data_IF_754305891105
#
_entry.id   IF_754305891105
#
_cell.length_a   1.000
_cell.length_b   1.000
_cell.length_c   1.000
_cell.angle_alpha   90.00
_cell.angle_beta   90.00
_cell.angle_gamma   90.00
#
_symmetry.space_group_name_H-M   'P 1'
#
loop_
_entity.id
_entity.type
_entity.pdbx_description
1 polymer ?
#
# COMPACT_ATOMS: atom_id res chain seq x y z
N UNK A 1 21.26 66.81 -29.65
CA UNK A 1 21.88 65.82 -28.21
C UNK A 1 20.90 65.63 -27.14
N UNK A 2 20.56 64.62 -27.30
CA UNK A 2 19.37 64.34 -25.78
C UNK A 2 20.11 63.06 -25.13
N UNK A 3 20.38 62.57 -24.35
CA UNK A 3 21.06 61.19 -24.45
C UNK A 3 20.03 60.94 -23.26
N UNK A 4 19.51 60.23 -22.94
CA UNK A 4 18.57 59.45 -22.30
C UNK A 4 19.17 58.32 -21.49
N UNK A 5 19.80 58.62 -20.27
CA UNK A 5 20.44 57.45 -19.69
C UNK A 5 19.38 56.67 -19.03
N UNK A 6 19.27 55.38 -19.34
CA UNK A 6 18.36 54.23 -18.43
C UNK A 6 19.30 54.41 -17.01
N UNK A 7 17.95 54.62 -15.96
CA UNK A 7 18.18 54.42 -14.52
C UNK A 7 17.91 52.75 -14.52
N UNK A 8 19.64 52.18 -13.95
CA UNK A 8 19.39 50.63 -13.54
C UNK A 8 18.75 50.50 -12.68
N UNK A 9 17.24 50.60 -12.32
CA UNK A 9 16.63 49.92 -10.75
C UNK A 9 17.51 48.63 -10.64
N UNK A 10 18.65 48.40 -9.73
CA UNK A 10 18.98 47.21 -9.18
C UNK A 10 17.86 46.86 -7.95
N UNK A 11 16.76 45.89 -8.00
CA UNK A 11 16.71 45.59 -7.46
C UNK A 11 17.78 44.48 -6.19
N UNK A 12 18.03 44.83 -5.38
CA UNK A 12 19.06 44.56 -4.20
C UNK A 12 17.76 43.35 -3.77
N UNK A 13 17.98 41.97 -4.37
CA UNK A 13 17.99 40.59 -3.81
C UNK A 13 18.61 40.58 -2.43
N UNK A 14 17.39 40.49 -1.43
CA UNK A 14 18.29 39.83 -0.20
C UNK A 14 18.96 38.77 -0.29
N UNK A 15 19.76 38.37 -0.20
CA UNK A 15 20.77 37.64 0.10
C UNK A 15 20.81 36.21 -0.22
N UNK A 16 20.94 35.97 -0.98
CA UNK A 16 21.62 34.90 -1.64
C UNK A 16 22.59 34.40 -1.86
N UNK A 17 23.07 33.81 -0.59
CA UNK A 17 24.13 32.91 -0.62
C UNK A 17 25.30 32.77 -1.16
N UNK A 18 25.79 33.99 -1.46
CA UNK A 18 27.11 33.92 -1.68
C UNK A 18 28.88 34.62 -1.22
N UNK A 19 28.45 34.33 0.04
CA UNK A 19 29.88 34.42 0.55
C UNK A 19 30.74 33.49 0.75
N UNK A 20 32.25 33.36 1.54
CA UNK A 20 32.97 32.31 1.52
C UNK A 20 32.84 31.58 2.84
N UNK A 21 32.14 32.51 3.78
CA UNK A 21 31.55 31.53 4.64
C UNK A 21 30.43 30.69 4.74
N UNK A 22 29.40 30.41 3.67
CA UNK A 22 28.49 29.54 3.39
C UNK A 22 29.17 28.53 2.90
N UNK A 23 29.93 28.66 1.98
CA UNK A 23 30.87 27.32 1.21
C UNK A 23 31.98 26.67 2.48
N UNK A 24 32.33 27.05 3.51
CA UNK A 24 32.56 26.31 4.27
C UNK A 24 31.55 25.82 4.93
N UNK A 25 30.64 26.51 5.65
CA UNK A 25 29.27 26.08 6.23
C UNK A 25 28.82 24.50 5.51
N UNK A 26 28.58 24.40 4.79
CA UNK A 26 28.19 23.18 3.60
C UNK A 26 29.33 22.33 3.62
N UNK A 27 30.47 22.54 3.57
CA UNK A 27 31.39 21.23 4.12
C UNK A 27 30.93 20.71 4.91
N UNK A 28 31.12 21.82 6.52
CA UNK A 28 30.78 21.13 7.84
C UNK A 28 30.03 20.55 7.58
N UNK A 29 29.13 21.10 7.42
CA UNK A 29 27.47 19.89 7.37
C UNK A 29 27.38 18.89 6.53
N UNK A 30 28.14 18.76 5.53
CA UNK A 30 28.99 17.26 5.09
C UNK A 30 29.82 16.40 5.21
N UNK A 31 30.25 16.84 5.90
CA UNK A 31 31.59 16.45 7.15
C UNK A 31 30.63 15.65 7.72
N UNK A 32 29.80 16.28 8.85
CA UNK A 32 29.24 15.53 9.68
C UNK A 32 27.99 14.92 9.43
N UNK A 33 27.60 14.70 8.01
CA UNK A 33 26.86 13.65 7.45
C UNK A 33 27.57 12.41 7.43
N UNK A 34 28.54 12.38 6.91
CA UNK A 34 29.62 11.44 6.83
C UNK A 34 30.05 10.98 7.67
N UNK A 35 30.41 11.52 9.00
CA UNK A 35 30.90 11.14 10.06
C UNK A 35 29.61 10.39 10.94
N UNK A 36 28.03 11.16 10.97
CA UNK A 36 27.30 10.59 11.16
C UNK A 36 26.86 9.27 10.79
N UNK A 37 26.84 8.99 9.31
CA UNK A 37 26.47 7.91 8.78
C UNK A 37 27.49 6.65 9.05
N UNK A 38 28.90 7.06 9.38
CA UNK A 38 29.84 6.13 9.71
C UNK A 38 29.26 5.55 11.04
N UNK A 39 29.13 6.52 12.02
CA UNK A 39 28.90 5.85 13.52
C UNK A 39 27.69 5.58 13.37
N UNK A 40 26.49 5.88 12.83
CA UNK A 40 25.31 5.11 12.97
C UNK A 40 25.75 3.66 12.06
N UNK A 41 26.49 3.46 11.10
CA UNK A 41 26.47 2.42 10.53
C UNK A 41 25.02 2.22 9.37
N UNK A 42 24.68 3.85 9.22
CA UNK A 42 23.88 3.70 8.16
C UNK A 42 23.66 3.48 6.95
N UNK A 43 22.82 2.50 6.17
CA UNK A 43 23.04 1.79 5.19
C UNK A 43 23.25 3.06 3.89
N UNK A 44 24.00 3.23 2.48
CA UNK A 44 24.46 4.20 1.72
C UNK A 44 23.24 4.36 0.74
N UNK A 45 21.96 3.39 0.90
CA UNK A 45 21.41 3.67 -0.03
C UNK A 45 19.47 3.06 0.70
N UNK A 46 18.72 3.66 0.04
CA UNK A 46 17.21 3.03 0.36
C UNK A 46 16.44 3.68 1.67
N UNK A 47 15.12 3.70 2.34
CA UNK A 47 14.65 4.05 2.80
C UNK A 47 15.60 3.56 4.39
N UNK A 48 15.89 4.67 5.20
CA UNK A 48 16.36 3.78 6.67
C UNK A 48 15.98 5.11 8.11
N UNK A 49 15.75 4.92 8.81
CA UNK A 49 14.98 5.71 10.04
C UNK A 49 16.60 6.83 10.46
N UNK A 50 17.77 6.09 10.94
CA UNK A 50 18.99 6.97 11.16
C UNK A 50 19.49 8.00 10.18
N UNK A 51 19.24 7.71 8.94
CA UNK A 51 19.18 8.59 7.92
C UNK A 51 18.51 9.75 7.92
N UNK A 52 17.28 9.23 8.16
CA UNK A 52 15.98 10.46 8.18
C UNK A 52 16.42 11.18 9.60
N UNK A 53 16.94 10.65 10.97
CA UNK A 53 17.41 11.69 12.13
C UNK A 53 18.61 12.84 11.61
N UNK A 54 19.34 11.76 11.22
CA UNK A 54 20.94 12.78 10.24
C UNK A 54 20.42 13.64 9.45
N UNK A 55 20.02 13.73 8.46
CA UNK A 55 19.42 14.95 7.13
C UNK A 55 18.08 15.83 8.27
N UNK A 56 17.65 15.42 9.38
CA UNK A 56 16.54 16.46 10.21
C UNK A 56 17.54 17.10 11.03
N UNK A 57 18.47 16.65 11.52
CA UNK A 57 19.53 17.36 12.49
C UNK A 57 20.07 18.49 11.52
N UNK A 58 20.75 17.98 10.26
CA UNK A 58 21.02 18.68 9.39
C UNK A 58 20.41 19.91 8.72
N UNK A 59 19.08 19.68 8.59
CA UNK A 59 18.03 20.58 7.93
C UNK A 59 17.98 22.04 9.36
N UNK A 60 17.54 21.29 10.58
CA UNK A 60 17.89 22.28 11.38
C UNK A 60 19.20 22.81 11.94
N UNK A 61 20.05 22.91 11.63
CA UNK A 61 21.71 23.18 11.37
C UNK A 61 21.27 24.76 10.13
N UNK A 62 20.68 24.52 8.79
CA UNK A 62 20.75 24.93 8.15
C UNK A 62 19.35 26.23 8.35
N UNK A 63 18.35 25.83 8.90
CA UNK A 63 17.21 26.72 9.36
C UNK A 63 17.98 27.74 10.57
N UNK A 64 18.72 27.51 11.69
CA UNK A 64 19.44 27.93 12.65
C UNK A 64 20.37 29.37 11.73
N UNK A 65 21.02 28.86 10.89
CA UNK A 65 21.58 29.65 9.89
C UNK A 65 20.88 30.61 9.06
N UNK A 66 20.47 30.90 8.24
CA UNK A 66 19.28 30.75 7.41
C UNK A 66 18.16 31.84 7.97
N UNK A 67 18.79 32.92 8.50
CA UNK A 67 17.70 33.83 8.58
C UNK A 67 16.63 34.55 7.74
N UNK A 68 17.19 35.25 6.84
CA UNK A 68 16.02 35.65 6.16
C UNK A 68 15.21 34.80 5.60
N UNK A 69 14.30 33.20 4.99
CA UNK A 69 14.12 32.45 4.99
C UNK A 69 13.56 31.27 6.12
N UNK A 70 14.28 31.95 7.59
CA UNK A 70 13.82 30.76 8.59
C UNK A 70 12.04 30.65 8.44
N UNK A 71 11.31 31.30 8.37
CA UNK A 71 9.97 31.00 8.03
C UNK A 71 9.52 30.05 7.58
N UNK A 72 10.01 30.35 6.27
CA UNK A 72 9.33 29.59 4.81
C UNK A 72 10.23 28.26 5.45
N UNK A 73 11.22 27.98 5.70
CA UNK A 73 11.73 27.11 5.98
C UNK A 73 11.24 26.23 7.30
N UNK A 74 11.21 26.93 8.08
CA UNK A 74 10.30 25.88 9.50
C UNK A 74 8.75 25.86 9.02
N UNK A 75 8.30 26.12 8.10
CA UNK A 75 6.83 25.90 7.71
C UNK A 75 7.24 24.79 6.31
N UNK A 76 8.42 24.86 5.50
CA UNK A 76 8.51 23.91 5.04
C UNK A 76 8.74 22.15 5.60
N UNK A 77 9.67 22.50 6.78
CA UNK A 77 9.78 21.64 7.84
C UNK A 77 8.44 20.81 8.54
N UNK A 78 7.80 21.77 8.91
CA UNK A 78 6.56 21.19 9.53
C UNK A 78 5.68 20.10 8.56
N UNK A 79 5.68 20.58 7.58
CA UNK A 79 4.57 19.87 6.56
C UNK A 79 5.53 18.74 5.89
N UNK A 80 6.94 18.72 6.09
CA UNK A 80 7.48 17.37 5.65
C UNK A 80 6.95 16.55 7.06
N UNK A 81 7.14 17.20 8.07
CA UNK A 81 7.49 15.94 9.90
C UNK A 81 5.69 15.56 9.53
N UNK A 82 4.50 16.49 9.31
CA UNK A 82 3.20 15.62 9.91
C UNK A 82 2.93 14.95 8.55
N UNK A 83 3.38 15.42 7.31
CA UNK A 83 3.19 14.61 6.18
C UNK A 83 3.99 12.40 6.40
N UNK A 84 5.38 12.83 6.96
CA UNK A 84 5.78 11.65 7.24
C UNK A 84 4.92 10.81 8.41
N UNK A 85 4.91 11.94 9.77
CA UNK A 85 4.30 11.33 10.80
C UNK A 85 2.57 10.31 10.38
N UNK A 86 2.19 11.19 9.33
CA UNK A 86 0.86 10.52 8.87
C UNK A 86 0.82 9.17 7.98
N UNK A 87 2.01 9.35 7.25
CA UNK A 87 2.51 8.22 6.18
C UNK A 87 2.84 7.02 7.19
N UNK A 88 3.90 7.34 8.48
CA UNK A 88 3.79 6.26 9.84
C UNK A 88 2.65 5.83 10.08
N UNK A 89 1.67 7.01 10.38
CA UNK A 89 0.62 6.07 11.12
C UNK A 89 -0.20 5.18 10.15
N UNK A 90 -0.38 6.11 8.99
CA UNK A 90 -1.43 4.91 7.92
C UNK A 90 -0.94 3.57 7.89
N UNK A 91 0.35 3.22 7.67
CA UNK A 91 1.42 2.27 7.99
C UNK A 91 1.18 1.65 8.87
N UNK A 92 1.40 1.91 10.48
CA UNK A 92 1.23 1.42 11.87
C UNK A 92 -0.39 0.57 11.88
N UNK A 93 -1.35 1.35 10.98
CA UNK A 93 -2.79 0.80 11.20
C UNK A 93 -2.93 -0.12 9.91
N UNK A 94 -2.33 0.01 9.29
CA UNK A 94 -2.54 -1.30 7.90
C UNK A 94 -1.93 -2.78 8.25
N UNK A 95 -0.71 -2.54 9.07
CA UNK A 95 -0.18 -3.65 10.12
C UNK A 95 -1.38 -4.10 11.08
N UNK A 96 -1.54 -3.52 11.26
CA UNK A 96 -2.56 -3.54 12.95
C UNK A 96 -3.54 -4.48 12.14
N UNK A 97 -4.56 -3.80 11.16
CA UNK A 97 -5.41 -4.16 10.49
C UNK A 97 -4.83 -6.09 10.24
N UNK A 98 -4.01 -5.76 9.08
CA UNK A 98 -3.44 -7.20 8.94
C UNK A 98 -3.05 -8.41 9.83
N UNK A 99 -2.42 -7.74 10.89
CA UNK A 99 -2.39 -9.21 12.25
C UNK A 99 -4.03 -9.37 12.55
N UNK A 100 -4.73 -8.60 12.36
CA UNK A 100 -6.27 -8.79 12.90
C UNK A 100 -6.72 -9.62 12.09
N UNK A 101 -6.89 -9.67 11.11
CA UNK A 101 -7.64 -10.61 9.86
C UNK A 101 -6.37 -11.78 9.84
N UNK A 102 -4.84 -11.65 10.09
CA UNK A 102 -4.53 -13.32 10.58
C UNK A 102 -4.51 -13.99 11.29
N UNK A 103 -5.20 -13.71 12.30
CA UNK A 103 -5.64 -13.87 13.94
C UNK A 103 -7.10 -14.39 13.52
N UNK A 104 -7.87 -13.53 12.80
CA UNK A 104 -9.45 -14.28 12.49
C UNK A 104 -9.31 -15.25 11.31
N UNK A 105 -8.45 -15.55 10.81
CA UNK A 105 -8.23 -16.69 9.22
C UNK A 105 -7.38 -17.86 10.26
N UNK A 106 -6.42 -17.23 11.59
CA UNK A 106 -6.12 -18.72 11.89
C UNK A 106 -7.18 -18.99 13.16
N UNK A 107 -8.02 -18.21 13.37
CA UNK A 107 -8.82 -19.35 14.32
C UNK A 107 -10.63 -19.74 13.56
N UNK A 108 -10.23 -19.66 12.32
CA UNK A 108 -11.06 -19.96 11.23
C UNK A 108 -9.86 -21.44 10.50
N UNK A 109 -9.34 -21.93 11.29
CA UNK A 109 -8.61 -23.59 10.53
C UNK A 109 -9.54 -24.34 10.73
N UNK A 110 -10.21 -25.33 9.42
CA UNK A 110 -11.39 -25.51 10.40
C UNK A 110 -10.73 -27.22 10.28
N UNK A 111 -11.06 -27.80 11.26
CA UNK A 111 -10.47 -28.89 11.56
C UNK A 111 -11.73 -29.50 10.34
N UNK A 112 -10.74 -30.33 9.31
CA UNK A 112 -11.44 -30.91 8.02
C UNK A 112 -11.79 -32.52 9.42
N UNK A 113 -12.85 -32.80 9.26
CA UNK A 113 -13.63 -34.14 9.48
C UNK A 113 -14.70 -33.90 8.82
N UNK A 114 -14.65 -35.15 7.46
CA UNK A 114 -15.64 -35.57 7.11
C UNK A 114 -16.75 -35.09 6.51
N UNK A 115 -16.93 -35.08 5.36
CA UNK A 115 -18.41 -34.74 4.69
C UNK A 115 -18.39 -34.47 3.09
N UNK A 116 -19.00 -34.97 2.14
CA UNK A 116 -18.48 -35.66 0.89
C UNK A 116 -18.95 -34.08 -0.33
N UNK A 117 -18.14 -34.13 -0.82
CA UNK A 117 -18.40 -33.70 -2.30
C UNK A 117 -18.07 -31.99 -2.67
N UNK A 118 -17.23 -31.40 -2.80
CA UNK A 118 -16.57 -30.81 -3.30
C UNK A 118 -15.61 -31.06 -4.38
N UNK A 119 -14.75 -32.18 -4.45
CA UNK A 119 -13.27 -32.34 -5.25
C UNK A 119 -13.97 -32.15 -6.75
N UNK A 120 -15.20 -32.05 -6.80
CA UNK A 120 -14.98 -31.77 -8.67
C UNK A 120 -15.34 -30.53 -9.38
N UNK A 121 -14.84 -29.56 -8.61
CA UNK A 121 -14.55 -28.13 -9.56
C UNK A 121 -14.00 -27.45 -9.48
N UNK A 122 -12.94 -28.56 -8.51
CA UNK A 122 -11.57 -27.63 -8.34
C UNK A 122 -10.18 -28.51 -9.32
N UNK A 123 -10.50 -29.62 -9.72
CA UNK A 123 -9.38 -30.33 -11.14
C UNK A 123 -9.88 -29.91 -12.13
N UNK A 124 -10.37 -29.37 -12.44
CA UNK A 124 -10.31 -28.63 -14.07
C UNK A 124 -9.42 -27.05 -14.30
N UNK A 125 -9.45 -26.40 -12.92
CA UNK A 125 -8.31 -25.56 -12.86
C UNK A 125 -6.88 -25.55 -12.48
N UNK A 126 -6.61 -27.27 -11.88
CA UNK A 126 -5.32 -27.37 -11.37
C UNK A 126 -4.99 -28.43 -12.23
N UNK A 127 -5.52 -28.99 -13.27
CA UNK A 127 -4.95 -29.51 -14.63
C UNK A 127 -4.01 -28.09 -15.42
N UNK A 128 -4.80 -27.41 -15.80
CA UNK A 128 -4.52 -26.40 -16.77
C UNK A 128 -2.95 -25.99 -15.91
N UNK A 129 -2.84 -25.64 -14.83
CA UNK A 129 -1.59 -25.08 -13.86
C UNK A 129 0.16 -25.89 -14.18
N UNK A 130 -0.97 -27.08 -13.35
CA UNK A 130 0.29 -28.31 -13.74
C UNK A 130 0.73 -28.55 -15.24
N UNK A 131 0.02 -27.96 -16.06
CA UNK A 131 0.61 -28.20 -17.79
C UNK A 131 1.60 -26.96 -18.08
N UNK A 132 1.07 -25.80 -17.15
CA UNK A 132 2.27 -24.54 -16.94
C UNK A 132 3.29 -24.67 -15.99
N UNK A 133 3.46 -25.18 -15.14
CA UNK A 133 4.32 -25.71 -14.00
C UNK A 133 5.52 -26.55 -14.89
N UNK A 134 5.11 -27.82 -15.95
CA UNK A 134 6.09 -28.17 -16.41
C UNK A 134 7.37 -27.75 -17.37
N UNK A 135 6.50 -26.77 -18.54
CA UNK A 135 7.52 -26.33 -19.44
C UNK A 135 8.31 -25.05 -19.08
N UNK A 136 8.23 -24.41 -17.61
CA UNK A 136 9.26 -23.11 -17.33
C UNK A 136 10.30 -24.66 -16.44
N UNK A 137 10.83 -25.26 -16.28
CA UNK A 137 11.80 -25.79 -15.79
C UNK A 137 12.67 -26.25 -16.88
N UNK A 138 13.24 -25.85 -18.07
CA UNK A 138 13.38 -26.39 -19.18
C UNK A 138 14.41 -25.61 -19.68
N UNK A 139 14.31 -24.26 -19.50
CA UNK A 139 15.47 -23.46 -19.91
C UNK A 139 16.01 -22.51 -18.77
N UNK A 140 17.38 -22.63 -18.75
CA UNK A 140 18.11 -20.98 -17.72
C UNK A 140 18.02 -19.98 -18.83
N UNK A 141 18.21 -18.64 -17.93
CA UNK A 141 18.76 -17.42 -17.81
C UNK A 141 18.26 -16.43 -18.96
N UNK A 142 17.98 -15.17 -17.97
CA UNK A 142 17.70 -13.72 -18.32
C UNK A 142 16.43 -13.46 -18.36
N UNK A 143 16.18 -12.60 -18.01
CA UNK A 143 15.38 -11.25 -17.82
C UNK A 143 14.36 -11.92 -16.23
N UNK A 144 14.57 -11.08 -15.42
CA UNK A 144 13.19 -10.39 -13.87
C UNK A 144 12.45 -10.07 -14.94
N UNK A 145 11.02 -10.47 -15.65
CA UNK A 145 10.25 -9.85 -15.03
C UNK A 145 9.23 -11.63 -14.90
N UNK A 146 8.21 -11.10 -13.81
CA UNK A 146 6.87 -10.43 -14.06
C UNK A 146 5.98 -10.91 -12.74
N UNK A 147 5.26 -9.69 -12.14
CA UNK A 147 4.23 -9.64 -11.33
C UNK A 147 3.43 -8.93 -11.73
N UNK A 148 1.79 -9.38 -11.35
CA UNK A 148 1.19 -8.73 -11.92
C UNK A 148 0.92 -6.96 -11.96
N UNK A 149 1.57 -6.67 -12.50
CA UNK A 149 1.48 -4.86 -12.61
C UNK A 149 1.92 -4.17 -13.76
N UNK A 150 1.67 -3.12 -14.12
CA UNK A 150 2.52 -2.55 -15.51
C UNK A 150 3.61 -2.39 -15.71
N UNK A 151 4.50 -2.91 -16.64
CA UNK A 151 6.09 -2.62 -16.82
C UNK A 151 6.22 -0.72 -16.68
N UNK A 152 7.75 -0.82 -16.70
CA UNK A 152 8.31 0.47 -16.39
C UNK A 152 7.78 0.96 -17.69
N UNK A 153 8.58 0.62 -18.64
CA UNK A 153 7.79 1.07 -20.56
C UNK A 153 6.51 1.34 -20.27
N UNK A 154 5.82 0.60 -20.37
CA UNK A 154 4.03 0.58 -20.36
C UNK A 154 3.95 1.90 -19.19
N UNK A 155 4.54 2.25 -17.88
CA UNK A 155 4.11 3.44 -17.20
C UNK A 155 4.56 4.79 -18.04
N UNK A 156 5.32 4.93 -18.85
CA UNK A 156 5.85 5.78 -19.57
C UNK A 156 4.86 6.30 -20.86
N UNK A 157 3.96 5.15 -21.05
CA UNK A 157 3.10 5.39 -22.38
C UNK A 157 1.99 5.95 -21.93
N UNK A 158 1.35 7.11 -22.26
CA UNK A 158 -0.07 7.42 -21.92
C UNK A 158 -1.04 6.55 -22.59
N UNK A 159 -1.35 6.23 -23.57
CA UNK A 159 -2.46 5.12 -24.24
C UNK A 159 -2.15 4.12 -23.31
N UNK A 160 -1.31 3.12 -22.93
CA UNK A 160 -1.05 2.22 -22.35
C UNK A 160 -1.66 1.99 -20.51
N UNK A 161 -1.63 3.60 -20.33
CA UNK A 161 -1.76 3.83 -19.13
C UNK A 161 -3.64 4.11 -19.26
N UNK A 162 -4.09 4.50 -20.27
CA UNK A 162 -5.46 5.03 -20.05
C UNK A 162 -6.18 3.03 -20.44
N UNK A 163 -5.73 2.44 -21.06
CA UNK A 163 -6.16 1.02 -21.75
C UNK A 163 -6.04 0.18 -20.05
N UNK A 164 -5.08 0.48 -19.19
CA UNK A 164 -5.28 -0.08 -17.85
C UNK A 164 -6.01 0.35 -16.76
N UNK A 165 -6.56 1.50 -17.15
CA UNK A 165 -7.23 2.31 -16.13
C UNK A 165 -8.64 1.96 -16.27
N UNK A 166 -9.01 1.71 -17.78
CA UNK A 166 -10.19 1.13 -18.13
C UNK A 166 -10.63 -0.38 -17.88
N UNK A 167 -9.14 -1.44 -17.82
CA UNK A 167 -9.39 -2.60 -17.28
C UNK A 167 -9.14 -2.99 -15.99
N UNK A 168 -9.14 -2.04 -15.32
CA UNK A 168 -9.34 -2.06 -13.43
C UNK A 168 -11.07 -1.41 -13.39
N UNK A 169 -11.13 0.00 -13.98
CA UNK A 169 -12.87 -0.12 -13.77
C UNK A 169 -13.37 -1.26 -14.30
N UNK A 170 -13.08 -1.79 -15.09
CA UNK A 170 -14.47 -2.60 -15.65
C UNK A 170 -13.77 -3.95 -14.24
N UNK A 171 -13.12 -4.24 -13.44
CA UNK A 171 -12.91 -5.63 -13.04
C UNK A 171 -13.54 -4.39 -11.56
N UNK A 172 -12.99 -3.53 -11.58
CA UNK A 172 -13.81 -3.33 -10.29
C UNK A 172 -15.47 -3.23 -10.23
N UNK A 173 -16.01 -3.13 -11.36
CA UNK A 173 -17.48 -2.96 -11.52
C UNK A 173 -17.74 -4.54 -11.76
N UNK A 174 -16.66 -5.79 -12.28
CA UNK A 174 -17.27 -6.78 -12.07
C UNK A 174 -17.52 -8.14 -10.68
N UNK A 175 -16.68 -6.69 -9.81
CA UNK A 175 -16.36 -7.42 -8.39
C UNK A 175 -17.46 -6.54 -7.76
N UNK A 176 -17.92 -5.60 -8.00
CA UNK A 176 -18.84 -4.56 -7.18
C UNK A 176 -20.16 -5.66 -7.34
N UNK A 177 -20.63 -5.85 -8.66
CA UNK A 177 -21.59 -6.68 -9.43
C UNK A 177 -21.72 -7.90 -8.90
N UNK A 178 -20.64 -8.91 -8.43
CA UNK A 178 -20.26 -9.96 -7.28
C UNK A 178 -20.65 -9.58 -6.08
N UNK A 179 -20.31 -8.48 -5.48
CA UNK A 179 -20.40 -8.46 -4.00
C UNK A 179 -22.06 -8.36 -3.97
N UNK A 180 -22.28 -7.25 -4.98
CA UNK A 180 -23.82 -7.17 -4.95
C UNK A 180 -25.22 -8.48 -4.50
N UNK A 181 -24.67 -9.61 -5.58
CA UNK A 181 -25.04 -11.02 -5.60
C UNK A 181 -24.52 -11.78 -4.50
N UNK A 182 -23.76 -11.39 -3.68
CA UNK A 182 -23.47 -11.79 -2.02
C UNK A 182 -23.99 -11.39 -0.89
N UNK A 183 -25.40 -12.54 -0.34
CA UNK A 183 -25.41 -11.96 1.20
C UNK A 183 -24.69 -11.96 1.52
N UNK A 184 -24.72 -11.36 3.02
CA UNK A 184 -23.54 -11.38 4.21
C UNK A 184 -23.61 -12.95 4.82
N UNK A 185 -22.70 -13.23 5.32
CA UNK A 185 -22.59 -14.72 6.06
C UNK A 185 -23.59 -15.12 7.32
N UNK A 186 -24.01 -13.56 8.01
CA UNK A 186 -24.38 -13.36 9.07
C UNK A 186 -26.21 -14.03 8.55
N UNK A 187 -26.38 -12.85 7.82
CA UNK A 187 -28.28 -13.17 7.00
C UNK A 187 -28.00 -14.62 6.62
N UNK A 188 -27.22 -14.84 5.72
CA UNK A 188 -27.08 -16.69 4.87
C UNK A 188 -27.30 -17.73 6.52
N UNK A 189 -26.27 -17.37 7.45
CA UNK A 189 -26.42 -18.52 8.83
C UNK A 189 -27.97 -18.45 9.55
N UNK A 190 -28.57 -16.76 9.64
CA UNK A 190 -29.75 -16.33 10.49
C UNK A 190 -31.15 -17.67 9.01
N UNK A 191 -30.75 -17.36 7.66
CA UNK A 191 -31.67 -18.49 6.72
C UNK A 191 -31.25 -19.41 7.03
N UNK A 192 -30.30 -20.42 6.77
CA UNK A 192 -29.82 -21.05 7.09
C UNK A 192 -30.57 -22.20 8.93
N UNK A 193 -30.46 -21.35 9.86
CA UNK A 193 -31.06 -21.88 10.48
C UNK A 193 -32.71 -21.74 10.76
N UNK A 194 -32.86 -20.62 9.91
CA UNK A 194 -34.63 -20.70 10.55
C UNK A 194 -35.09 -21.93 9.12
N UNK A 195 -34.70 -22.18 8.20
CA UNK A 195 -34.65 -23.03 7.30
C UNK A 195 -34.62 -24.65 8.02
N UNK A 196 -33.52 -25.18 8.87
CA UNK A 196 -33.65 -26.20 10.12
C UNK A 196 -34.75 -25.81 10.90
N UNK A 197 -34.56 -24.80 11.64
CA UNK A 197 -35.66 -24.88 12.27
C UNK A 197 -37.70 -25.12 11.49
N UNK A 198 -37.52 -24.89 10.43
CA UNK A 198 -38.95 -25.00 9.62
C UNK A 198 -38.96 -26.47 9.38
N UNK A 199 -37.63 -27.14 8.98
CA UNK A 199 -37.76 -28.73 8.85
C UNK A 199 -38.02 -29.52 10.21
N UNK A 200 -37.18 -29.04 10.72
CA UNK A 200 -37.59 -30.18 12.13
C UNK A 200 -38.84 -30.10 12.47
N UNK A 201 -39.64 -28.92 12.32
CA UNK A 201 -41.22 -28.75 13.03
C UNK A 201 -42.19 -29.56 11.89
N UNK A 202 -41.33 -29.07 10.85
CA UNK A 202 -42.46 -30.11 9.61
C UNK A 202 -42.46 -31.87 10.14
N UNK A 203 -40.75 -32.04 10.06
CA UNK A 203 -40.62 -33.76 10.37
C UNK A 203 -41.53 -33.97 11.90
N UNK A 204 -41.46 -32.81 13.23
CA UNK A 204 -42.11 -32.93 14.41
C UNK A 204 -43.53 -33.24 13.72
N UNK A 205 -44.36 -32.66 13.52
CA UNK A 205 -45.72 -32.31 12.62
C UNK A 205 -46.11 -33.53 11.75
N UNK A 206 -44.90 -34.11 10.81
CA UNK A 206 -45.57 -35.19 10.02
C UNK A 206 -45.33 -36.46 11.00
N UNK A 207 -44.84 -36.84 12.04
CA UNK A 207 -44.56 -38.18 12.75
C UNK A 207 -45.89 -37.78 13.71
N UNK A 208 -46.63 -37.10 14.49
CA UNK A 208 -47.97 -36.52 15.14
C UNK A 208 -49.33 -36.80 14.46
N UNK A 209 -48.96 -36.37 12.82
CA UNK A 209 -50.11 -36.47 11.49
C UNK A 209 -50.14 -38.15 11.31
N UNK A 210 -48.69 -38.90 11.42
CA UNK A 210 -48.70 -40.72 11.28
C UNK A 210 -49.36 -40.47 12.74
N UNK A 211 -48.82 -40.72 13.68
CA UNK A 211 -49.81 -41.08 14.44
C UNK A 211 -51.06 -40.89 15.39
N UNK A 212 -51.48 -39.68 14.73
CA UNK A 212 -53.33 -39.71 14.69
C UNK A 212 -53.79 -40.51 13.63
N UNK A 213 -52.85 -40.67 12.79
CA UNK A 213 -53.82 -41.68 11.29
C UNK A 213 -53.54 -43.08 11.58
N UNK A 214 -53.14 -43.55 12.45
CA UNK A 214 -52.50 -45.02 13.19
C UNK A 214 -53.68 -45.60 14.48
N UNK A 215 -54.14 -44.52 14.83
CA UNK A 215 -55.61 -44.39 15.64
C UNK A 215 -56.94 -44.35 14.83
#
# INVERSE_FOLDING_TARGET
STTVTPVKHQRSTPDILTSGTDERFFQSLFEFIEEEKRYLRCPEQGPDELRYIIYRSVFNKVIARATAYKRLLLSIKAEYDDTIRELKRRQDEARMRQRNLATETDRHRPFTDQGPDVSRFVHADNECLAVCVRTVSAHPTTHLSHGPGLTVAESEDPEALDGHLKRLEAQRAALLDRKSRCVSLEVRAELDAKLHAAELHRDQLTTENNRLKVL
#
